data_IF_678590253864
#
_entry.id   IF_678590253864
#
_cell.length_a   1.000
_cell.length_b   1.000
_cell.length_c   1.000
_cell.angle_alpha   90.00
_cell.angle_beta   90.00
_cell.angle_gamma   90.00
#
_symmetry.space_group_name_H-M   'P 1'
#
loop_
_entity.id
_entity.type
_entity.pdbx_description
1 polymer ?
#
# COMPACT_ATOMS: atom_id res chain seq x y z
N UNK A 1 -8.66 25.21 4.66
CA UNK A 1 -7.79 25.61 5.55
C UNK A 1 -7.41 26.59 4.92
N UNK A 2 -7.87 27.07 4.05
CA UNK A 2 -7.74 28.78 3.09
C UNK A 2 -8.34 29.76 4.11
N UNK A 3 -8.00 30.44 4.83
CA UNK A 3 -8.21 32.24 5.28
C UNK A 3 -8.71 32.22 6.75
N UNK A 4 -8.82 30.92 7.22
CA UNK A 4 -8.77 31.30 8.69
C UNK A 4 -7.28 31.21 9.46
N UNK A 5 -7.04 31.80 10.20
CA UNK A 5 -5.85 31.80 11.40
C UNK A 5 -5.95 30.60 12.07
N UNK A 6 -5.93 29.27 11.83
CA UNK A 6 -5.46 28.33 12.92
C UNK A 6 -5.37 28.77 14.24
N UNK A 7 -5.77 28.51 15.23
CA UNK A 7 -4.91 29.36 16.32
C UNK A 7 -3.78 27.98 17.18
N UNK A 8 -3.16 28.95 17.66
CA UNK A 8 -1.71 27.94 18.19
C UNK A 8 -2.21 27.20 19.29
N UNK A 9 -1.61 25.52 18.65
CA UNK A 9 -2.39 24.25 19.71
C UNK A 9 -1.31 24.19 21.08
N UNK A 10 -2.19 24.13 22.25
CA UNK A 10 -1.22 24.14 23.10
C UNK A 10 -0.43 22.95 23.63
N UNK A 11 1.05 23.37 24.55
CA UNK A 11 1.66 22.22 24.44
C UNK A 11 1.60 21.23 24.75
N UNK A 12 2.10 20.11 24.20
CA UNK A 12 1.96 18.25 24.34
C UNK A 12 1.80 18.12 25.90
N UNK A 13 0.70 17.29 26.79
CA UNK A 13 0.80 17.26 28.34
C UNK A 13 1.37 15.44 27.97
N UNK A 14 1.68 15.22 29.25
CA UNK A 14 2.17 13.92 29.56
C UNK A 14 0.82 13.22 29.56
N UNK A 15 0.79 12.14 28.46
CA UNK A 15 -0.82 11.28 28.08
C UNK A 15 -0.68 10.14 29.46
N UNK A 16 0.64 9.98 30.18
CA UNK A 16 0.84 8.96 31.25
C UNK A 16 -0.12 9.26 32.25
N UNK A 17 -0.34 10.52 32.18
CA UNK A 17 -1.10 11.27 33.72
C UNK A 17 -2.72 11.30 33.25
N UNK A 18 -3.53 10.49 33.82
CA UNK A 18 -4.52 10.23 33.81
C UNK A 18 -5.92 11.69 33.78
N UNK A 19 -5.00 12.72 34.64
CA UNK A 19 -5.57 14.39 34.94
C UNK A 19 -5.63 15.36 33.38
N UNK A 20 -4.50 14.66 32.52
CA UNK A 20 -3.98 15.13 31.30
C UNK A 20 -4.54 14.60 29.73
N UNK A 21 -4.80 13.77 30.10
CA UNK A 21 -5.72 12.81 29.08
C UNK A 21 -6.38 12.96 28.44
N UNK A 22 -6.70 13.62 27.17
CA UNK A 22 -7.74 13.56 26.16
C UNK A 22 -7.73 12.69 24.77
N UNK A 23 -8.58 11.49 24.72
CA UNK A 23 -9.03 11.39 23.70
C UNK A 23 -8.78 12.09 22.73
N UNK A 24 -8.02 11.50 21.60
CA UNK A 24 -7.74 12.63 20.14
C UNK A 24 -9.10 12.53 19.19
N UNK A 25 -9.40 13.37 19.13
CA UNK A 25 -10.55 13.73 18.03
C UNK A 25 -10.35 14.23 16.52
N UNK A 26 -9.69 13.49 15.69
CA UNK A 26 -9.16 14.06 14.25
C UNK A 26 -9.96 14.70 13.72
N UNK A 27 -10.25 15.78 12.75
CA UNK A 27 -11.41 15.81 11.67
C UNK A 27 -10.88 15.16 10.46
N UNK A 28 -9.73 14.83 9.92
CA UNK A 28 -9.67 13.89 8.76
C UNK A 28 -9.02 12.83 9.36
N UNK A 29 -9.46 11.63 8.40
CA UNK A 29 -8.86 10.18 8.79
C UNK A 29 -8.63 10.18 7.50
N UNK A 30 -7.06 8.93 7.07
CA UNK A 30 -6.37 8.36 5.65
C UNK A 30 -6.50 7.17 6.40
N UNK A 31 -6.89 6.24 5.32
CA UNK A 31 -6.84 4.91 5.77
C UNK A 31 -5.92 4.39 4.77
N UNK A 32 -5.00 3.44 5.03
CA UNK A 32 -4.48 2.77 4.34
C UNK A 32 -3.52 1.39 4.56
N UNK A 33 -4.07 0.67 3.64
CA UNK A 33 -3.54 -1.20 3.71
C UNK A 33 -2.10 -1.58 4.62
N UNK A 34 -1.52 -0.81 4.24
CA UNK A 34 -0.17 -1.10 4.77
C UNK A 34 0.59 -0.48 5.64
N UNK A 35 1.61 -0.75 6.65
CA UNK A 35 2.12 0.42 7.15
C UNK A 35 3.08 0.93 6.33
N UNK A 36 3.20 0.47 5.03
CA UNK A 36 4.83 1.30 4.49
C UNK A 36 3.68 2.31 3.64
N UNK A 37 2.71 2.48 3.34
CA UNK A 37 2.23 3.30 2.26
C UNK A 37 1.33 4.73 3.46
N UNK A 38 0.84 3.86 4.72
CA UNK A 38 0.67 4.52 5.54
C UNK A 38 1.77 5.49 5.97
N UNK A 39 3.07 5.26 6.29
CA UNK A 39 4.19 6.20 6.79
C UNK A 39 4.61 7.12 5.41
N UNK A 40 4.58 6.79 3.92
CA UNK A 40 4.41 7.27 3.14
C UNK A 40 3.74 8.71 3.11
N UNK A 41 2.29 8.21 3.14
CA UNK A 41 1.16 9.38 3.59
C UNK A 41 1.78 10.18 4.05
N UNK A 42 1.31 9.67 5.35
CA UNK A 42 1.79 10.57 6.66
C UNK A 42 2.89 11.90 6.22
N UNK A 43 4.15 11.03 5.66
CA UNK A 43 5.29 11.87 5.51
C UNK A 43 4.72 12.92 4.51
N UNK A 44 3.99 12.43 3.59
CA UNK A 44 3.89 13.72 2.56
C UNK A 44 2.88 14.84 2.97
N UNK A 45 1.86 14.05 3.84
CA UNK A 45 1.17 15.04 4.43
C UNK A 45 1.26 16.21 5.46
N UNK A 46 2.57 15.53 6.35
CA UNK A 46 3.19 16.34 6.82
C UNK A 46 4.08 17.23 6.04
N UNK A 47 4.90 17.43 5.23
CA UNK A 47 5.18 18.27 3.91
C UNK A 47 4.35 19.30 3.24
N UNK A 48 3.06 18.76 3.19
CA UNK A 48 2.04 19.49 2.34
C UNK A 48 1.27 20.53 3.70
N UNK A 49 1.34 20.51 4.76
CA UNK A 49 0.77 20.95 5.98
C UNK A 49 1.59 21.75 6.47
N UNK A 50 3.18 21.88 6.00
CA UNK A 50 4.53 22.50 6.49
C UNK A 50 4.45 24.05 7.26
N UNK A 51 3.82 24.60 6.28
CA UNK A 51 3.53 25.74 6.16
C UNK A 51 2.25 26.46 6.96
N UNK A 52 0.95 25.53 7.48
CA UNK A 52 0.04 25.45 8.29
C UNK A 52 0.20 25.33 9.68
N UNK A 53 0.30 26.65 10.01
CA UNK A 53 0.40 26.58 11.48
C UNK A 53 -1.01 26.07 12.16
N UNK A 54 -0.05 25.36 13.02
CA UNK A 54 -1.35 24.58 14.16
C UNK A 54 -1.82 23.54 13.75
N UNK A 55 -1.87 22.54 13.00
CA UNK A 55 -2.03 21.31 12.01
C UNK A 55 -1.38 20.39 12.17
N UNK A 56 -1.83 19.07 13.14
CA UNK A 56 -0.82 18.39 13.53
C UNK A 56 -1.54 16.73 12.21
N UNK A 57 -0.20 16.28 12.11
CA UNK A 57 -0.33 15.03 11.59
C UNK A 57 0.31 13.87 12.39
N UNK A 58 -0.86 12.54 12.53
CA UNK A 58 -0.22 11.63 13.38
C UNK A 58 -0.72 10.58 12.53
N UNK A 59 0.36 9.33 12.65
CA UNK A 59 1.01 8.00 11.83
C UNK A 59 0.01 7.15 12.92
N UNK A 60 -0.92 6.40 12.54
CA UNK A 60 -1.54 5.05 13.41
C UNK A 60 -1.23 3.55 12.79
N UNK A 61 -0.13 3.20 12.97
CA UNK A 61 0.42 1.88 12.83
C UNK A 61 0.78 0.48 13.16
N UNK A 62 0.18 -0.59 13.02
CA UNK A 62 0.86 -1.84 13.66
C UNK A 62 2.52 -1.61 14.33
N UNK A 63 3.13 -2.74 15.02
CA UNK A 63 4.54 -2.97 15.23
C UNK A 63 5.65 -1.42 16.09
N UNK A 64 4.21 -0.30 16.17
CA UNK A 64 4.98 0.55 16.83
C UNK A 64 4.25 0.26 18.58
N UNK A 65 4.95 0.55 19.28
CA UNK A 65 4.77 0.51 21.05
C UNK A 65 3.74 1.76 20.66
N UNK A 66 2.42 1.23 21.81
CA UNK A 66 1.48 2.12 21.62
C UNK A 66 1.66 3.42 22.45
N UNK A 67 1.95 3.18 23.55
CA UNK A 67 2.66 4.58 24.38
C UNK A 67 2.91 5.77 23.44
N UNK A 68 3.95 5.61 22.68
CA UNK A 68 4.55 6.42 21.65
C UNK A 68 2.97 6.75 20.48
N UNK A 69 2.90 6.06 19.93
CA UNK A 69 1.48 6.26 18.87
C UNK A 69 0.26 7.28 20.28
N UNK A 70 0.13 6.66 21.40
CA UNK A 70 -1.26 7.85 22.19
C UNK A 70 -0.07 9.10 22.24
N UNK A 71 0.78 8.81 22.37
CA UNK A 71 1.19 10.45 23.03
C UNK A 71 1.50 11.81 21.39
N UNK A 72 1.66 10.67 20.22
CA UNK A 72 1.60 10.83 18.71
C UNK A 72 0.14 11.46 18.46
N UNK A 73 -0.48 10.92 18.50
CA UNK A 73 -2.28 11.05 18.52
C UNK A 73 -2.75 12.57 19.16
N UNK A 74 -1.97 13.10 20.20
CA UNK A 74 -2.38 13.66 21.55
C UNK A 74 -2.53 15.13 20.55
N UNK A 75 -4.11 16.01 20.21
CA UNK A 75 -4.83 17.09 19.33
C UNK A 75 -4.01 16.58 18.18
N UNK A 76 -4.11 15.66 17.78
CA UNK A 76 -3.90 15.32 16.25
C UNK A 76 -5.07 15.75 15.22
N UNK A 77 -4.69 16.75 14.07
CA UNK A 77 -6.04 17.11 13.62
C UNK A 77 -6.39 15.50 12.08
N UNK A 78 -5.51 15.37 11.50
CA UNK A 78 -5.45 14.27 10.59
C UNK A 78 -4.51 13.35 11.19
N UNK A 79 -5.67 12.07 10.86
CA UNK A 79 -4.78 10.71 11.77
C UNK A 79 -4.61 9.82 10.19
N UNK A 80 -4.06 9.33 9.84
CA UNK A 80 -3.52 8.69 9.01
C UNK A 80 -2.97 6.95 9.56
N UNK A 81 -3.52 6.25 8.83
CA UNK A 81 -3.60 5.03 10.01
C UNK A 81 -3.54 3.63 8.94
N UNK A 82 -3.36 2.56 9.59
CA UNK A 82 -3.75 1.06 8.86
C UNK A 82 -5.17 0.86 9.69
N UNK A 83 -6.09 0.35 9.37
CA UNK A 83 -7.63 -0.15 9.79
C UNK A 83 -7.33 -0.96 10.95
N UNK A 84 -6.73 -1.93 11.56
CA UNK A 84 -6.49 -2.91 12.83
C UNK A 84 -6.18 -1.68 14.22
N UNK A 85 -4.43 -1.31 13.39
CA UNK A 85 -4.25 -0.12 14.97
C UNK A 85 -5.27 0.83 15.29
N UNK A 86 -5.89 1.32 14.10
CA UNK A 86 -7.23 2.71 14.27
C UNK A 86 -7.96 2.29 15.07
N UNK A 87 -8.78 0.47 14.90
CA UNK A 87 -9.44 0.78 15.82
C UNK A 87 -9.58 0.02 17.56
N UNK A 88 -8.10 -0.89 17.51
CA UNK A 88 -7.37 -1.37 18.52
C UNK A 88 -7.82 0.13 19.64
N UNK A 89 -7.17 1.33 18.83
CA UNK A 89 -7.07 2.28 19.77
C UNK A 89 -8.55 3.07 19.82
N UNK A 90 -8.93 3.27 18.87
CA UNK A 90 -10.44 3.56 19.01
C UNK A 90 -11.50 2.24 20.17
N UNK A 91 -11.33 0.96 20.41
CA UNK A 91 -12.26 0.34 21.35
C UNK A 91 -11.12 0.62 23.24
N UNK A 92 -9.75 1.33 22.77
CA UNK A 92 -9.41 1.37 23.66
C UNK A 92 -9.67 3.06 24.14
N UNK A 93 -10.68 3.77 23.76
CA UNK A 93 -10.65 5.19 23.72
C UNK A 93 -9.67 6.18 23.94
N UNK A 94 -8.74 5.91 23.70
CA UNK A 94 -7.33 6.29 23.50
C UNK A 94 -7.65 7.64 21.85
N UNK A 95 -8.96 6.94 21.18
CA UNK A 95 -8.98 8.09 19.85
C UNK A 95 -10.67 7.96 19.68
N UNK A 96 -11.20 9.05 19.42
CA UNK A 96 -13.02 9.30 18.91
C UNK A 96 -12.84 9.11 17.45
N UNK A 97 -13.64 9.04 16.51
CA UNK A 97 -13.38 9.20 15.00
C UNK A 97 -15.39 10.00 14.82
N UNK A 98 -15.82 9.90 16.27
CA UNK A 98 -16.85 11.14 15.73
C UNK A 98 -17.25 12.53 15.16
N UNK A 99 -15.75 13.13 15.14
CA UNK A 99 -15.35 13.99 14.52
C UNK A 99 -14.87 14.59 13.46
N UNK A 100 -14.53 13.05 13.00
CA UNK A 100 -14.25 13.26 11.52
C UNK A 100 -15.05 13.82 10.62
N UNK A 101 -14.62 14.58 9.53
CA UNK A 101 -15.52 15.49 8.83
C UNK A 101 -14.94 15.06 7.38
N UNK A 102 -14.20 14.54 6.79
CA UNK A 102 -13.16 14.27 5.76
C UNK A 102 -12.24 12.38 6.33
N UNK A 103 -12.77 11.43 4.87
CA UNK A 103 -12.73 10.39 5.07
C UNK A 103 -11.73 9.69 3.73
N UNK A 104 -10.71 9.61 3.79
CA UNK A 104 -9.89 9.00 2.68
C UNK A 104 -9.79 7.39 2.61
N UNK A 105 -9.62 6.85 2.09
CA UNK A 105 -9.31 5.58 1.62
C UNK A 105 -8.90 5.21 0.61
N UNK A 106 -7.61 4.57 0.84
CA UNK A 106 -6.27 4.68 -0.18
C UNK A 106 -6.16 3.21 -0.55
N UNK A 107 -6.19 3.02 -1.45
CA UNK A 107 -5.32 1.33 -2.20
C UNK A 107 -6.62 0.82 -1.75
N UNK A 108 -7.93 0.97 -1.80
CA UNK A 108 -9.23 -0.03 -1.52
C UNK A 108 -8.87 -0.73 -1.95
N UNK A 109 -8.64 -1.47 -3.14
CA UNK A 109 -8.65 -3.04 -3.52
C UNK A 109 -7.62 -3.53 -3.23
N UNK A 110 -6.77 -3.08 -2.33
CA UNK A 110 -5.27 -3.91 -1.72
C UNK A 110 -6.12 -3.83 -0.17
N UNK A 111 -6.55 -3.17 0.23
CA UNK A 111 -7.55 -3.05 1.50
C UNK A 111 -8.31 -4.17 1.26
N UNK A 112 -9.16 -4.86 1.02
CA UNK A 112 -9.65 -5.99 0.27
C UNK A 112 -9.36 -7.09 0.68
N UNK A 113 -8.50 -7.20 -0.40
CA UNK A 113 -7.46 -8.48 -0.70
C UNK A 113 -6.70 -8.72 0.41
N UNK A 114 -6.23 -7.69 1.58
CA UNK A 114 -5.64 -8.18 2.81
C UNK A 114 -6.90 -8.26 3.98
N UNK A 115 -8.10 -8.28 3.63
CA UNK A 115 -9.49 -8.71 4.19
C UNK A 115 -9.97 -7.72 5.43
N UNK A 116 -9.46 -7.12 4.93
CA UNK A 116 -10.19 -5.48 5.96
C UNK A 116 -11.94 -5.17 5.74
N UNK A 117 -12.07 -5.55 5.41
CA UNK A 117 -13.80 -5.46 4.70
C UNK A 117 -14.55 -5.14 5.79
N UNK A 118 -14.50 -5.73 7.33
CA UNK A 118 -15.32 -5.81 8.22
C UNK A 118 -14.22 -4.57 8.80
N UNK A 119 -13.30 -4.15 8.96
CA UNK A 119 -13.04 -3.01 9.68
C UNK A 119 -13.44 -2.12 8.73
N UNK A 120 -13.45 -1.41 7.70
CA UNK A 120 -13.95 -0.56 6.52
C UNK A 120 -15.36 -0.38 6.85
N UNK A 121 -16.12 -1.48 7.45
CA UNK A 121 -17.69 -1.20 7.68
C UNK A 121 -17.57 -0.34 8.83
N UNK A 122 -16.86 -1.21 10.09
CA UNK A 122 -16.72 -0.49 11.49
C UNK A 122 -16.09 1.03 11.05
N UNK A 123 -15.21 1.64 10.35
CA UNK A 123 -14.73 3.28 10.43
C UNK A 123 -15.91 3.81 9.66
N UNK A 124 -16.68 3.18 8.57
CA UNK A 124 -17.62 3.97 8.13
C UNK A 124 -18.64 4.24 8.79
N UNK A 125 -19.38 3.29 9.98
CA UNK A 125 -19.91 3.73 10.85
C UNK A 125 -19.65 4.67 12.24
N UNK A 126 -18.61 4.48 12.51
CA UNK A 126 -17.66 5.38 13.25
C UNK A 126 -17.64 6.97 12.90
N UNK A 127 -17.62 6.63 11.47
CA UNK A 127 -17.43 8.41 10.89
C UNK A 127 -18.61 8.50 10.07
N UNK A 128 -20.02 7.86 10.39
CA UNK A 128 -21.14 8.54 9.77
C UNK A 128 -21.62 9.60 9.52
N UNK A 129 -21.26 10.73 10.59
CA UNK A 129 -21.56 11.96 10.14
C UNK A 129 -20.40 12.87 9.34
N UNK A 130 -19.47 12.00 8.93
CA UNK A 130 -18.37 12.82 7.77
C UNK A 130 -19.23 13.49 6.52
N UNK A 131 -18.78 14.70 6.03
CA UNK A 131 -19.26 15.58 5.05
C UNK A 131 -18.41 14.96 3.76
N UNK A 132 -17.54 14.52 3.61
CA UNK A 132 -16.72 13.72 2.74
C UNK A 132 -16.04 12.61 2.33
N UNK A 133 -16.07 11.59 1.41
CA UNK A 133 -15.52 10.50 1.19
C UNK A 133 -14.74 10.47 0.29
N UNK A 134 -13.29 9.90 -0.40
CA UNK A 134 -12.30 10.12 -1.02
C UNK A 134 -12.18 8.69 -1.19
N UNK A 135 -12.24 8.00 -2.22
CA UNK A 135 -11.88 6.73 -2.49
C UNK A 135 -10.88 6.07 -3.66
N UNK A 136 -9.76 5.94 -3.39
CA UNK A 136 -8.89 5.61 -4.47
C UNK A 136 -8.46 3.88 -4.65
N UNK A 137 -8.16 3.51 -5.93
CA UNK A 137 -8.51 2.45 -6.03
C UNK A 137 -7.57 1.95 -7.47
N UNK A 138 -6.73 0.93 -7.70
CA UNK A 138 -5.90 0.71 -9.04
C UNK A 138 -7.07 -0.14 -9.58
N UNK A 139 -8.17 -0.78 -9.46
CA UNK A 139 -9.34 -1.50 -9.99
C UNK A 139 -10.51 -0.60 -9.52
N UNK A 140 -11.65 -0.91 -10.48
CA UNK A 140 -12.94 -0.67 -10.47
C UNK A 140 -13.61 -1.62 -10.75
N UNK A 141 -13.57 -3.13 -10.12
CA UNK A 141 -14.09 -4.31 -9.94
C UNK A 141 -15.17 -4.17 -9.53
N UNK A 142 -16.31 -5.11 -10.05
CA UNK A 142 -17.58 -5.21 -9.05
C UNK A 142 -17.07 -5.21 -7.68
N UNK A 143 -16.59 -5.40 -6.82
CA UNK A 143 -16.32 -5.43 -4.90
C UNK A 143 -15.89 -4.25 -4.64
N UNK A 144 -15.27 -3.50 -5.99
CA UNK A 144 -14.92 -2.61 -5.21
C UNK A 144 -16.11 -1.13 -5.39
N UNK A 145 -16.83 -1.37 -6.89
CA UNK A 145 -18.32 -0.52 -6.81
C UNK A 145 -19.40 -1.15 -5.59
N UNK A 146 -19.14 -1.78 -5.24
CA UNK A 146 -19.71 -2.25 -3.81
C UNK A 146 -19.77 -1.69 -2.69
N UNK A 147 -17.85 -1.77 -2.56
CA UNK A 147 -17.33 -0.79 -1.54
C UNK A 147 -18.01 0.62 -1.43
N UNK A 148 -17.93 1.00 -3.07
CA UNK A 148 -18.06 2.38 -3.23
C UNK A 148 -19.11 2.88 -2.86
N UNK A 149 -20.36 1.88 -2.90
CA UNK A 149 -21.56 1.87 -2.56
C UNK A 149 -22.43 2.48 -1.49
N UNK A 150 -21.19 1.41 -0.07
CA UNK A 150 -21.67 1.39 0.81
C UNK A 150 -21.16 2.81 1.98
N UNK A 151 -20.05 2.71 1.22
CA UNK A 151 -18.86 3.84 2.51
C UNK A 151 -19.56 5.52 1.60
N UNK A 152 -19.57 5.76 0.12
CA UNK A 152 -19.60 6.96 -0.36
C UNK A 152 -21.12 7.33 -0.50
N UNK A 153 -21.82 8.55 -0.75
CA UNK A 153 -22.89 9.14 -0.91
C UNK A 153 -22.87 10.14 -2.18
N UNK A 154 -23.64 9.48 -3.19
CA UNK A 154 -23.57 9.70 -4.81
C UNK A 154 -21.98 10.45 -5.32
N UNK A 155 -21.05 8.76 -5.18
CA UNK A 155 -19.72 9.29 -5.97
C UNK A 155 -19.68 9.58 -6.89
N UNK A 156 -19.26 10.96 -6.94
CA UNK A 156 -18.53 10.97 -8.69
C UNK A 156 -17.18 10.19 -9.04
N UNK A 157 -17.12 9.64 -9.89
CA UNK A 157 -16.25 8.96 -10.80
C UNK A 157 -15.17 9.56 -11.27
N UNK A 158 -14.10 9.53 -11.07
CA UNK A 158 -12.86 10.18 -11.97
C UNK A 158 -11.97 9.06 -12.12
N UNK A 159 -12.17 8.27 -13.39
CA UNK A 159 -10.86 7.44 -13.93
C UNK A 159 -9.86 7.99 -14.91
N UNK A 160 -8.67 7.91 -14.30
CA UNK A 160 -7.50 8.33 -14.89
C UNK A 160 -6.92 7.67 -16.50
N UNK A 161 -6.42 6.41 -16.23
CA UNK A 161 -6.73 5.11 -17.22
C UNK A 161 -7.95 4.31 -17.19
N UNK A 162 -8.10 3.64 -18.64
CA UNK A 162 -8.92 2.64 -18.63
C UNK A 162 -7.82 1.09 -18.44
N UNK A 163 -8.51 0.71 -17.79
CA UNK A 163 -8.04 -1.22 -17.06
C UNK A 163 -7.59 -1.84 -18.96
N UNK A 164 -8.31 -1.27 -19.73
CA UNK A 164 -8.19 -2.15 -21.21
C UNK A 164 -7.64 -1.27 -22.04
N UNK A 165 -7.16 0.20 -21.66
CA UNK A 165 -6.24 0.40 -22.39
C UNK A 165 -4.88 -0.45 -22.13
N UNK A 166 -4.24 -0.53 -23.78
CA UNK A 166 -2.85 -1.26 -24.24
C UNK A 166 -1.99 -0.03 -23.89
N UNK A 167 -1.22 -0.29 -22.91
CA UNK A 167 -0.13 0.87 -22.66
C UNK A 167 0.92 0.73 -24.09
N UNK A 168 0.55 1.69 -24.84
CA UNK A 168 1.20 2.01 -26.11
C UNK A 168 2.41 1.70 -25.79
N UNK A 169 3.17 2.00 -25.23
CA UNK A 169 4.74 1.84 -24.78
C UNK A 169 4.81 0.69 -24.37
N UNK A 170 3.79 -0.28 -24.14
CA UNK A 170 4.44 -1.63 -23.51
C UNK A 170 4.37 -2.64 -24.77
N UNK A 171 5.12 -3.27 -24.99
CA UNK A 171 5.57 -4.22 -26.28
C UNK A 171 4.59 -5.83 -25.36
N UNK A 172 3.95 -6.22 -26.18
CA UNK A 172 3.62 -7.91 -25.18
C UNK A 172 3.57 -8.54 -25.88
N UNK A 173 3.89 -9.70 -25.46
CA UNK A 173 3.78 -10.78 -26.56
C UNK A 173 3.78 -12.75 -25.87
N UNK A 174 2.55 -13.13 -26.18
CA UNK A 174 2.38 -14.36 -25.99
C UNK A 174 2.99 -15.74 -26.27
N UNK A 175 3.67 -16.59 -25.56
CA UNK A 175 4.62 -17.45 -25.95
C UNK A 175 3.65 -18.89 -25.50
N UNK A 176 3.28 -19.43 -26.07
CA UNK A 176 2.69 -21.21 -25.33
C UNK A 176 3.53 -22.28 -25.20
N UNK A 177 3.23 -23.07 -24.14
CA UNK A 177 4.46 -24.41 -23.34
C UNK A 177 3.85 -24.91 -23.13
N UNK A 178 3.99 -26.52 -24.05
CA UNK A 178 3.80 -27.27 -23.72
C UNK A 178 3.33 -28.16 -22.53
N UNK A 179 4.60 -28.02 -21.37
CA UNK A 179 4.46 -28.54 -20.41
C UNK A 179 5.79 -27.46 -19.39
N UNK A 180 5.63 -27.74 -18.04
CA UNK A 180 6.35 -26.85 -17.49
C UNK A 180 7.94 -26.79 -17.78
N UNK A 181 8.78 -28.04 -18.37
CA UNK A 181 10.06 -28.05 -18.64
C UNK A 181 9.73 -27.21 -19.84
N UNK A 182 9.23 -27.10 -20.59
CA UNK A 182 9.15 -26.07 -21.96
C UNK A 182 9.38 -24.93 -21.40
N UNK A 183 8.32 -24.32 -20.52
CA UNK A 183 8.00 -22.94 -20.27
C UNK A 183 9.05 -22.08 -19.14
N UNK A 184 9.66 -23.51 -18.65
CA UNK A 184 10.89 -23.17 -18.03
C UNK A 184 12.49 -22.90 -19.46
N UNK A 185 12.72 -23.45 -19.96
CA UNK A 185 13.50 -23.57 -20.68
C UNK A 185 13.27 -21.56 -21.66
N UNK A 186 12.02 -21.99 -22.32
CA UNK A 186 11.37 -20.26 -22.71
C UNK A 186 11.78 -18.90 -21.97
N UNK A 187 11.92 -19.07 -20.68
CA UNK A 187 12.29 -18.35 -19.83
C UNK A 187 13.84 -18.29 -20.10
N UNK A 188 14.34 -19.18 -19.75
CA UNK A 188 15.75 -19.36 -19.85
C UNK A 188 16.32 -18.51 -21.57
N UNK A 189 15.83 -18.95 -22.54
CA UNK A 189 16.06 -18.43 -23.87
C UNK A 189 15.67 -16.77 -23.14
N UNK A 190 14.80 -16.46 -23.22
CA UNK A 190 14.38 -14.41 -23.44
C UNK A 190 15.35 -14.13 -21.83
N UNK A 191 15.88 -14.67 -21.23
CA UNK A 191 16.55 -14.46 -19.94
C UNK A 191 18.08 -13.81 -20.38
N UNK A 192 18.57 -14.62 -21.12
CA UNK A 192 19.53 -14.61 -21.93
C UNK A 192 19.58 -13.80 -23.04
N UNK A 193 18.50 -12.68 -23.36
CA UNK A 193 18.52 -11.27 -23.96
C UNK A 193 19.03 -10.17 -23.84
N UNK A 194 20.15 -9.63 -24.33
CA UNK A 194 21.45 -8.60 -24.13
C UNK A 194 20.36 -7.39 -24.23
N UNK A 195 19.84 -7.38 -24.12
CA UNK A 195 18.70 -6.24 -24.36
C UNK A 195 18.62 -5.57 -22.81
N UNK A 196 18.35 -6.99 -21.77
CA UNK A 196 17.83 -6.78 -20.99
C UNK A 196 19.01 -6.01 -19.70
N UNK A 197 17.89 -4.96 -19.28
CA UNK A 197 18.95 -4.32 -18.33
C UNK A 197 18.67 -5.10 -16.55
N UNK A 198 17.16 -5.23 -16.49
CA UNK A 198 16.69 -5.62 -15.23
C UNK A 198 15.65 -6.33 -15.38
N UNK A 199 15.09 -7.63 -14.62
CA UNK A 199 13.63 -8.05 -14.94
C UNK A 199 13.45 -8.56 -14.14
N UNK A 200 11.80 -8.25 -13.95
CA UNK A 200 10.83 -9.00 -12.82
C UNK A 200 10.17 -10.47 -13.92
N UNK A 201 10.12 -11.37 -12.65
CA UNK A 201 10.01 -12.35 -13.21
C UNK A 201 8.58 -12.82 -12.46
N UNK A 202 7.03 -13.05 -12.23
CA UNK A 202 6.10 -12.96 -11.67
C UNK A 202 6.20 -14.47 -11.57
N UNK A 203 5.53 -15.52 -10.51
CA UNK A 203 5.38 -16.50 -10.11
C UNK A 203 4.36 -16.61 -9.17
N UNK A 204 3.74 -17.74 -9.19
CA UNK A 204 2.06 -17.84 -9.04
C UNK A 204 2.16 -17.94 -7.38
N UNK A 205 3.45 -18.54 -6.55
CA UNK A 205 3.37 -18.92 -5.42
C UNK A 205 5.08 -18.95 -4.98
N UNK A 206 4.85 -18.80 -3.11
CA UNK A 206 6.12 -18.18 -2.66
C UNK A 206 7.36 -19.11 -3.28
N UNK A 207 6.82 -20.60 -3.04
CA UNK A 207 7.42 -22.11 -3.39
C UNK A 207 8.34 -21.66 -4.67
N UNK A 208 7.28 -21.61 -5.27
CA UNK A 208 8.15 -21.20 -7.19
C UNK A 208 8.83 -19.65 -6.80
N UNK A 209 8.76 -18.54 -6.42
CA UNK A 209 9.41 -17.56 -6.32
C UNK A 209 10.79 -18.37 -5.75
N UNK A 210 10.76 -19.10 -4.75
CA UNK A 210 12.19 -19.32 -4.70
C UNK A 210 13.20 -20.35 -4.80
N UNK A 211 12.04 -21.22 -5.57
CA UNK A 211 12.95 -22.25 -6.56
C UNK A 211 13.43 -21.76 -7.47
N UNK A 212 12.57 -21.22 -8.24
CA UNK A 212 13.06 -20.49 -9.64
C UNK A 212 14.46 -19.64 -9.31
N UNK A 213 14.38 -18.51 -8.34
CA UNK A 213 15.34 -17.89 -7.47
C UNK A 213 16.60 -18.62 -7.99
N UNK A 214 16.63 -19.66 -7.09
CA UNK A 214 17.44 -20.48 -6.83
C UNK A 214 18.12 -21.43 -8.01
N UNK A 215 17.24 -21.81 -9.14
CA UNK A 215 17.50 -22.34 -9.93
C UNK A 215 18.02 -21.20 -10.81
N UNK A 216 18.02 -19.59 -11.05
CA UNK A 216 18.71 -19.01 -11.89
C UNK A 216 19.50 -18.39 -11.41
N UNK A 217 20.07 -18.43 -9.88
CA UNK A 217 21.47 -18.16 -9.41
C UNK A 217 22.10 -19.45 -9.69
N UNK A 218 21.79 -20.89 -9.47
CA UNK A 218 22.79 -21.92 -10.17
C UNK A 218 23.19 -22.03 -11.70
N UNK A 219 22.03 -20.84 -12.38
CA UNK A 219 22.88 -21.38 -13.74
C UNK A 219 23.47 -20.11 -13.86
N UNK A 220 23.95 -19.17 -12.87
CA UNK A 220 24.91 -17.82 -13.02
C UNK A 220 24.14 -16.21 -12.73
N UNK A 221 22.63 -16.33 -13.15
CA UNK A 221 22.09 -15.00 -12.76
C UNK A 221 21.83 -14.77 -11.37
N UNK A 222 22.15 -13.23 -11.40
CA UNK A 222 21.91 -12.74 -10.65
C UNK A 222 20.49 -12.17 -9.90
N UNK A 223 19.94 -13.47 -9.22
CA UNK A 223 18.25 -13.26 -8.99
C UNK A 223 18.34 -13.38 -7.85
N UNK A 224 17.23 -12.55 -7.30
CA UNK A 224 16.49 -13.01 -5.56
C UNK A 224 15.31 -12.85 -5.81
N UNK A 225 14.50 -14.05 -4.77
CA UNK A 225 13.25 -13.73 -4.36
C UNK A 225 12.40 -13.06 -3.88
N UNK A 226 11.43 -12.26 -4.01
CA UNK A 226 10.54 -11.48 -3.16
C UNK A 226 9.12 -11.99 -2.76
N UNK A 227 8.79 -12.48 -2.00
CA UNK A 227 7.43 -12.75 -1.32
C UNK A 227 7.23 -12.43 0.30
N UNK A 228 5.49 -13.11 0.47
CA UNK A 228 5.10 -12.16 1.90
C UNK A 228 5.93 -12.96 2.96
N UNK A 229 6.36 -14.11 2.96
CA UNK A 229 7.25 -14.75 3.67
C UNK A 229 8.58 -14.21 4.40
N UNK A 230 9.08 -13.33 3.70
CA UNK A 230 10.07 -12.51 3.68
C UNK A 230 10.11 -11.35 5.23
N UNK A 231 11.24 -11.24 5.67
CA UNK A 231 11.06 -10.40 6.95
C UNK A 231 11.36 -8.98 6.03
N UNK A 232 10.81 -8.11 6.79
CA UNK A 232 10.95 -6.77 5.97
C UNK A 232 12.43 -5.89 5.94
N UNK A 233 12.65 -6.42 6.69
CA UNK A 233 14.37 -5.92 6.89
C UNK A 233 14.99 -6.41 5.60
N UNK A 234 14.52 -8.07 5.19
CA UNK A 234 15.42 -8.37 4.46
C UNK A 234 14.71 -8.33 2.67
N UNK A 235 13.08 -8.06 2.78
CA UNK A 235 12.88 -7.66 1.60
C UNK A 235 13.25 -6.33 0.79
N UNK A 236 13.59 -5.29 2.09
CA UNK A 236 14.05 -3.97 1.80
C UNK A 236 15.71 -4.48 1.68
N UNK A 237 16.30 -4.81 1.72
CA UNK A 237 17.63 -5.26 1.26
C UNK A 237 17.72 -5.74 -0.32
N UNK A 238 16.58 -6.48 -0.51
CA UNK A 238 16.49 -6.98 -1.75
C UNK A 238 16.52 -6.19 -2.97
N UNK A 239 15.15 -5.27 -2.59
CA UNK A 239 14.87 -4.09 -3.21
C UNK A 239 15.80 -3.19 -3.38
N UNK A 240 16.55 -2.78 -2.60
CA UNK A 240 17.97 -1.94 -2.38
C UNK A 240 18.66 -2.41 -3.77
N UNK A 241 19.11 -3.64 -3.19
CA UNK A 241 20.45 -4.34 -4.64
C UNK A 241 19.76 -3.86 -5.61
N UNK A 242 18.41 -4.49 -6.11
CA UNK A 242 17.49 -4.36 -6.99
C UNK A 242 17.98 -2.92 -7.70
N UNK A 243 18.02 -2.19 -6.88
CA UNK A 243 17.64 -0.30 -7.33
C UNK A 243 19.05 -0.02 -7.62
N UNK A 244 19.83 -0.57 -7.18
CA UNK A 244 21.66 -0.46 -7.16
C UNK A 244 22.44 -1.00 -7.80
N UNK A 245 21.51 -1.92 -8.50
CA UNK A 245 22.26 -2.83 -10.11
C UNK A 245 23.02 -4.01 -9.52
N UNK A 246 23.16 -4.60 -8.52
CA UNK A 246 23.63 -5.42 -7.79
C UNK A 246 22.91 -7.09 -7.80
N UNK A 247 21.52 -6.78 -8.23
CA UNK A 247 20.82 -7.59 -8.64
C UNK A 247 20.14 -7.55 -10.44
N UNK A 248 20.18 -8.57 -11.09
CA UNK A 248 19.57 -8.32 -12.41
C UNK A 248 17.77 -8.95 -12.51
N UNK A 249 17.71 -9.98 -12.05
CA UNK A 249 16.02 -10.40 -11.75
C UNK A 249 15.43 -10.65 -10.83
N UNK A 250 14.79 -10.12 -10.50
CA UNK A 250 13.72 -9.92 -9.19
C UNK A 250 12.72 -11.19 -9.47
N UNK A 251 12.42 -11.80 -8.75
CA UNK A 251 11.57 -13.55 -9.11
C UNK A 251 10.55 -13.00 -7.62
N UNK A 252 9.64 -12.56 -8.23
CA UNK A 252 8.43 -12.45 -6.98
C UNK A 252 7.19 -12.80 -7.08
N UNK A 253 6.00 -12.63 -6.25
CA UNK A 253 4.50 -13.08 -6.38
C UNK A 253 3.99 -11.52 -6.56
N UNK A 254 2.76 -11.73 -7.67
CA UNK A 254 2.07 -10.53 -7.57
C UNK A 254 1.71 -9.73 -6.67
N UNK A 255 1.48 -10.14 -5.26
CA UNK A 255 1.47 -9.27 -4.32
C UNK A 255 2.68 -7.86 -3.57
N UNK A 256 3.74 -9.16 -3.94
CA UNK A 256 4.77 -8.97 -2.99
C UNK A 256 5.46 -7.64 -4.13
N UNK A 257 5.74 -8.05 -5.47
CA UNK A 257 5.58 -6.67 -6.41
C UNK A 257 5.11 -4.94 -6.54
N UNK A 258 3.86 -5.12 -6.15
CA UNK A 258 2.99 -3.97 -6.07
C UNK A 258 3.59 -2.81 -5.11
N UNK A 259 4.09 -1.83 -6.53
CA UNK A 259 4.02 -0.57 -5.83
C UNK A 259 5.48 -0.07 -5.87
N UNK A 260 6.15 -1.68 -6.14
CA UNK A 260 7.62 -1.41 -7.08
C UNK A 260 8.06 -0.31 -7.94
N UNK A 261 8.96 0.59 -7.59
CA UNK A 261 9.15 1.04 -8.66
C UNK A 261 10.80 1.65 -8.74
N UNK A 262 11.13 0.70 -10.32
CA UNK A 262 12.54 0.61 -10.45
C UNK A 262 12.53 0.95 -11.77
N UNK A 263 12.64 2.00 -12.07
CA UNK A 263 13.16 2.66 -13.55
C UNK A 263 13.94 1.49 -14.16
N UNK A 264 15.07 0.94 -13.90
CA UNK A 264 15.71 0.67 -14.80
C UNK A 264 15.50 -0.89 -15.05
N UNK A 265 14.20 -1.48 -14.31
CA UNK A 265 13.27 -2.71 -15.17
C UNK A 265 12.86 -2.66 -16.67
N UNK A 266 13.82 -3.18 -17.53
CA UNK A 266 12.97 -3.17 -18.91
C UNK A 266 12.28 -4.19 -19.57
N UNK A 267 12.44 -5.72 -18.84
CA UNK A 267 11.87 -6.51 -18.92
C UNK A 267 10.59 -7.47 -18.07
N UNK A 268 9.71 -7.59 -18.07
CA UNK A 268 8.78 -8.61 -17.17
C UNK A 268 8.21 -9.54 -18.05
N UNK A 269 8.52 -10.55 -16.73
CA UNK A 269 7.82 -12.37 -17.47
C UNK A 269 6.98 -12.69 -16.16
N UNK A 270 5.84 -12.55 -17.02
CA UNK A 270 4.53 -13.92 -16.17
C UNK A 270 4.99 -15.03 -16.45
N UNK A 271 5.56 -15.39 -16.07
CA UNK A 271 6.01 -16.84 -16.10
C UNK A 271 4.91 -18.03 -15.10
N UNK A 272 4.53 -16.97 -13.87
CA UNK A 272 3.51 -17.59 -13.16
C UNK A 272 2.32 -16.33 -13.33
N UNK A 273 0.91 -16.78 -13.72
CA UNK A 273 -0.09 -15.86 -13.51
C UNK A 273 -0.63 -15.15 -12.29
N UNK A 274 -1.55 -14.01 -12.17
CA UNK A 274 -1.75 -13.65 -10.66
C UNK A 274 -3.20 -14.34 -10.60
N UNK A 275 -3.95 -14.82 -9.39
CA UNK A 275 -5.00 -15.21 -9.22
C UNK A 275 -5.92 -14.27 -9.54
N UNK A 276 -5.77 -13.22 -10.06
CA UNK A 276 -6.91 -12.28 -10.60
C UNK A 276 -6.56 -11.59 -11.75
N UNK A 277 -7.49 -11.44 -12.62
CA UNK A 277 -6.70 -10.65 -14.21
C UNK A 277 -6.45 -9.29 -13.60
N UNK A 278 -7.38 -8.44 -12.70
CA UNK A 278 -6.70 -7.44 -12.45
C UNK A 278 -5.29 -7.01 -12.21
N UNK A 279 -4.48 -7.90 -11.30
CA UNK A 279 -3.15 -7.63 -11.03
C UNK A 279 -2.41 -8.00 -12.01
N UNK A 280 -2.63 -8.65 -13.37
CA UNK A 280 -1.92 -8.34 -14.37
C UNK A 280 -1.49 -7.04 -15.14
N UNK A 281 -2.55 -6.22 -15.37
CA UNK A 281 -2.55 -5.19 -16.24
C UNK A 281 -2.13 -3.95 -14.56
#
# INVERSE_FOLDING_TARGET
ARGEAVPKKPKRKDPTNARHFKAATPGALILCPTRELAQQVAHDAIELVRHCRGLRVANVVGGMPYQLQIAKLQNADLVVATPGRLLDLQRSSQLKLDQVKFLVVDEADRMLDLGFADDLAEVNQLTIERQQTMMFSATFAPRIQQLAQRVMREPQRITIDSPQEKHANIKQSLYWADNSQHKRKLLDHWLRDTSINQAIVFASTQVECDGLANDLQQEGFSAVALHGALSQGLRNRRLMALRNGQVQILVATDVAARGIDVPTITHVFNFGLPMKAEDYT
#
